data_IF_357614566689
#
_entry.id   IF_357614566689
#
_cell.length_a   1.000
_cell.length_b   1.000
_cell.length_c   1.000
_cell.angle_alpha   90.00
_cell.angle_beta   90.00
_cell.angle_gamma   90.00
#
_symmetry.space_group_name_H-M   'P 1'
#
loop_
_entity.id
_entity.type
_entity.pdbx_description
1 polymer ?
#
# COMPACT_ATOMS: atom_id res chain seq x y z
N UNK A 1 17.59 -7.51 -6.64
CA UNK A 1 17.70 -5.96 -6.74
C UNK A 1 16.68 -5.78 -5.57
N UNK A 2 17.28 -4.65 -4.84
CA UNK A 2 16.14 -4.40 -3.65
C UNK A 2 15.55 -2.98 -4.56
N UNK A 3 14.33 -2.67 -4.36
CA UNK A 3 14.11 -1.93 -4.73
C UNK A 3 13.64 -0.77 -4.02
N UNK A 4 13.91 -0.96 -2.74
CA UNK A 4 13.32 0.52 -1.78
C UNK A 4 14.55 0.52 -0.55
N UNK A 5 15.96 1.06 -1.27
CA UNK A 5 17.05 1.00 -0.35
C UNK A 5 17.25 1.81 0.51
N UNK A 6 15.96 3.05 0.68
CA UNK A 6 15.96 4.44 1.34
C UNK A 6 14.93 3.84 2.10
N UNK A 7 13.86 2.69 2.22
CA UNK A 7 13.01 2.48 3.16
C UNK A 7 13.75 1.27 4.09
N UNK A 8 14.95 0.90 3.62
CA UNK A 8 15.48 -0.23 4.24
C UNK A 8 17.23 0.36 4.28
N UNK A 9 17.70 1.12 4.90
CA UNK A 9 19.24 0.89 5.59
C UNK A 9 19.26 -0.62 5.86
N UNK A 10 19.25 -1.45 5.66
CA UNK A 10 19.31 -2.68 6.58
C UNK A 10 20.15 -3.65 5.77
N UNK A 11 20.72 -4.40 6.63
CA UNK A 11 21.68 -5.80 5.97
C UNK A 11 21.09 -6.45 5.08
N UNK A 12 21.26 -7.42 4.23
CA UNK A 12 20.49 -8.40 3.58
C UNK A 12 19.57 -9.47 4.42
N UNK A 13 20.09 -9.34 6.01
CA UNK A 13 19.40 -10.51 6.85
C UNK A 13 18.33 -9.82 7.14
N UNK A 14 18.02 -8.42 7.72
CA UNK A 14 17.05 -7.70 7.84
C UNK A 14 16.28 -7.21 7.35
N UNK A 15 16.16 -7.54 6.45
CA UNK A 15 14.99 -6.85 5.16
C UNK A 15 13.86 -7.29 5.26
N UNK A 16 12.56 -5.78 5.25
CA UNK A 16 11.29 -6.16 5.33
C UNK A 16 10.58 -7.47 5.01
N UNK A 17 9.61 -7.77 5.72
CA UNK A 17 8.82 -8.58 4.90
C UNK A 17 9.53 -10.27 5.30
N UNK A 18 10.76 -10.48 5.34
CA UNK A 18 11.21 -11.87 5.71
C UNK A 18 12.56 -11.81 7.18
N UNK A 19 12.79 -9.76 7.64
CA UNK A 19 13.52 -9.92 8.62
C UNK A 19 12.64 -8.84 9.51
N UNK A 20 11.71 -7.92 9.24
CA UNK A 20 10.63 -7.37 9.74
C UNK A 20 10.35 -7.89 11.91
N UNK A 21 9.98 -9.38 11.70
CA UNK A 21 9.78 -9.49 12.87
C UNK A 21 11.27 -9.64 13.68
N UNK A 22 12.71 -10.24 12.72
CA UNK A 22 13.91 -10.44 13.10
C UNK A 22 14.11 -9.18 13.76
N UNK A 23 14.25 -8.05 13.28
CA UNK A 23 14.19 -6.31 13.44
C UNK A 23 13.41 -6.18 14.51
N UNK A 24 12.45 -6.23 15.00
CA UNK A 24 11.18 -6.13 16.40
C UNK A 24 11.82 -6.56 17.46
N UNK A 25 12.22 -8.16 17.33
CA UNK A 25 13.38 -9.07 17.90
C UNK A 25 14.34 -7.80 18.69
N UNK A 26 14.75 -7.24 17.85
CA UNK A 26 16.24 -6.66 18.72
C UNK A 26 15.94 -5.74 19.62
N UNK A 27 14.92 -4.97 19.13
CA UNK A 27 14.54 -3.32 19.63
C UNK A 27 13.47 -3.93 21.04
N UNK A 28 13.46 -2.51 21.98
CA UNK A 28 13.14 -2.18 22.77
C UNK A 28 11.76 -1.72 22.24
N UNK A 29 10.49 -1.65 23.23
CA UNK A 29 9.16 -1.36 22.50
C UNK A 29 9.22 -0.39 22.18
N UNK A 30 10.38 0.55 22.89
CA UNK A 30 10.20 2.20 22.61
C UNK A 30 11.20 2.60 21.35
N UNK A 31 11.98 1.41 21.00
CA UNK A 31 13.05 1.98 19.63
C UNK A 31 12.20 1.23 18.28
N UNK A 32 11.01 0.74 19.03
CA UNK A 32 9.80 -0.21 17.86
C UNK A 32 9.46 0.70 17.11
N UNK A 33 8.33 1.33 18.47
CA UNK A 33 7.51 2.54 18.63
C UNK A 33 7.94 3.88 17.70
N UNK A 34 9.40 4.22 17.96
CA UNK A 34 9.78 5.30 16.99
C UNK A 34 10.61 4.95 15.92
N UNK A 35 10.57 3.90 15.72
CA UNK A 35 10.87 3.50 14.04
C UNK A 35 9.73 3.55 13.51
N UNK A 36 8.62 3.10 14.06
CA UNK A 36 7.49 2.82 13.37
C UNK A 36 6.79 4.37 13.31
N UNK A 37 6.66 5.19 13.65
CA UNK A 37 6.54 6.85 13.61
C UNK A 37 7.21 7.38 12.40
N UNK A 38 8.68 6.83 12.74
CA UNK A 38 9.66 7.50 11.29
C UNK A 38 9.23 6.80 10.01
N UNK A 39 8.91 5.79 9.93
CA UNK A 39 8.18 5.04 8.89
C UNK A 39 7.16 5.85 8.27
N UNK A 40 6.22 6.45 8.96
CA UNK A 40 5.08 7.04 8.53
C UNK A 40 5.24 8.14 8.10
N UNK A 41 6.26 8.70 8.50
CA UNK A 41 6.49 9.77 8.28
C UNK A 41 6.90 9.96 6.83
N UNK A 42 7.88 9.15 6.96
CA UNK A 42 8.36 8.44 5.27
C UNK A 42 7.50 8.25 4.48
N UNK A 43 6.85 7.81 4.49
CA UNK A 43 5.65 7.16 3.83
C UNK A 43 4.42 8.49 3.22
N UNK A 44 4.22 9.48 4.22
CA UNK A 44 3.74 11.02 4.11
C UNK A 44 4.32 11.85 2.83
N UNK A 45 5.96 11.69 3.06
CA UNK A 45 6.50 12.24 2.07
C UNK A 45 6.74 11.57 0.93
N UNK A 46 6.96 10.36 1.24
CA UNK A 46 7.65 9.36 -0.19
C UNK A 46 6.84 8.77 -0.77
N UNK A 47 5.45 8.99 -0.39
CA UNK A 47 4.32 7.77 -0.51
C UNK A 47 3.09 8.27 -1.65
N UNK A 48 3.03 9.83 -1.31
CA UNK A 48 2.50 10.81 -2.19
C UNK A 48 0.75 10.76 -1.55
N UNK A 49 1.38 10.71 0.18
CA UNK A 49 0.37 11.02 0.92
C UNK A 49 -0.36 9.95 0.97
N UNK A 50 0.00 8.77 1.28
CA UNK A 50 -0.32 7.67 2.06
C UNK A 50 -1.15 7.47 2.86
N UNK A 51 -0.40 8.21 4.17
CA UNK A 51 -0.47 8.85 5.74
C UNK A 51 -0.26 10.50 5.27
N UNK A 52 -1.40 11.18 5.82
CA UNK A 52 -1.35 12.66 5.80
C UNK A 52 -0.23 13.26 6.75
N UNK A 53 0.07 14.54 6.45
CA UNK A 53 0.63 15.21 7.42
C UNK A 53 -0.14 15.21 8.56
N UNK A 54 -0.69 15.60 8.76
CA UNK A 54 -1.81 15.60 10.44
C UNK A 54 -1.47 14.68 10.80
N UNK A 55 -2.03 13.42 10.28
CA UNK A 55 -1.76 11.94 10.78
C UNK A 55 -0.05 12.00 11.54
N UNK A 56 0.71 12.54 10.96
CA UNK A 56 2.20 12.46 11.33
C UNK A 56 2.05 13.35 12.51
N UNK A 57 1.62 14.39 12.48
CA UNK A 57 1.60 15.43 13.64
C UNK A 57 0.98 14.72 15.41
N UNK A 58 -0.18 13.92 14.90
CA UNK A 58 -0.47 13.31 15.71
C UNK A 58 0.02 12.02 16.28
N UNK A 59 0.75 11.42 15.65
CA UNK A 59 1.70 10.27 15.59
C UNK A 59 3.08 10.67 16.41
N UNK A 60 3.70 11.88 15.86
CA UNK A 60 4.36 12.51 16.52
C UNK A 60 4.45 12.58 18.23
N UNK A 61 3.26 13.35 18.71
CA UNK A 61 2.74 13.29 20.18
C UNK A 61 2.39 11.99 20.46
N UNK A 62 3.04 10.91 20.26
CA UNK A 62 2.82 9.28 20.79
C UNK A 62 4.57 9.00 21.15
N UNK A 63 5.63 9.85 20.59
CA UNK A 63 6.52 8.95 20.78
C UNK A 63 7.18 8.57 22.60
N UNK A 64 6.38 9.74 23.69
CA UNK A 64 7.05 9.39 24.72
C UNK A 64 5.62 8.87 25.51
N UNK A 65 4.76 7.98 24.89
CA UNK A 65 3.25 7.57 25.49
C UNK A 65 4.26 5.88 26.23
N UNK A 66 3.35 5.78 26.84
CA UNK A 66 3.83 4.83 27.98
C UNK A 66 3.80 3.16 27.32
N UNK A 67 4.98 2.28 26.72
CA UNK A 67 4.89 1.10 25.96
C UNK A 67 5.45 0.13 26.67
N UNK A 68 5.11 -0.93 26.64
CA UNK A 68 5.08 -2.60 27.11
C UNK A 68 6.80 -2.17 26.37
N UNK A 69 7.74 -3.76 27.31
CA UNK A 69 9.06 -3.63 27.06
C UNK A 69 9.43 -4.26 25.71
N UNK A 70 8.31 -5.22 25.70
CA UNK A 70 7.81 -6.14 24.35
C UNK A 70 7.87 -5.55 22.91
N UNK A 71 8.83 -5.33 22.14
CA UNK A 71 8.60 -4.57 20.90
C UNK A 71 7.72 -4.89 20.08
N UNK A 72 6.77 -6.00 19.99
CA UNK A 72 5.55 -6.71 19.08
C UNK A 72 4.29 -5.75 20.14
N UNK A 73 4.60 -6.00 21.46
CA UNK A 73 3.26 -5.72 22.46
C UNK A 73 2.83 -4.26 22.05
N UNK A 74 4.40 -3.56 22.11
CA UNK A 74 4.49 -1.96 22.04
C UNK A 74 3.91 -1.50 20.61
N UNK A 75 4.45 -1.94 19.85
CA UNK A 75 4.03 -1.57 18.63
C UNK A 75 2.23 -1.49 18.47
N UNK A 76 1.49 -2.83 19.03
CA UNK A 76 0.68 -3.31 19.06
C UNK A 76 -0.58 -2.39 20.18
N UNK A 77 -0.21 -1.91 20.67
CA UNK A 77 -0.62 -0.75 22.02
C UNK A 77 -0.32 0.74 21.46
N UNK A 78 0.64 0.67 20.57
CA UNK A 78 1.10 2.67 19.97
C UNK A 78 -0.39 2.23 18.53
N UNK A 79 -0.67 1.14 18.10
CA UNK A 79 -1.48 1.32 16.82
C UNK A 79 -2.88 1.40 17.12
N UNK A 80 -3.23 1.01 18.36
CA UNK A 80 -4.71 1.02 18.64
C UNK A 80 -4.38 2.56 19.88
N UNK A 81 -3.71 3.07 20.08
CA UNK A 81 -3.55 4.45 20.24
C UNK A 81 -3.77 5.43 19.00
N UNK A 82 -2.90 5.12 17.94
CA UNK A 82 -2.78 6.10 16.61
C UNK A 82 -3.96 6.24 16.18
N UNK A 83 -4.62 5.13 16.21
CA UNK A 83 -6.33 5.15 15.43
C UNK A 83 -7.25 5.56 16.26
N UNK A 84 -7.12 5.93 17.59
CA UNK A 84 -7.76 6.73 18.61
C UNK A 84 -7.15 7.54 18.44
N UNK A 85 -6.35 8.24 18.31
CA UNK A 85 -6.14 9.71 18.22
C UNK A 85 -6.79 10.53 16.94
N UNK A 86 -5.87 9.93 15.61
CA UNK A 86 -6.18 10.26 14.74
C UNK A 86 -7.80 10.30 14.59
N UNK A 87 -8.48 9.40 14.69
CA UNK A 87 -10.18 9.39 14.54
C UNK A 87 -10.26 10.49 15.59
N UNK A 88 -10.17 10.78 16.77
CA UNK A 88 -10.37 11.98 17.56
C UNK A 88 -10.23 13.34 17.14
N UNK A 89 -9.03 13.10 17.00
CA UNK A 89 -8.55 14.54 15.95
C UNK A 89 -9.29 14.86 14.40
N UNK A 90 -9.38 13.96 14.12
CA UNK A 90 -10.37 14.34 12.60
C UNK A 90 -11.78 14.37 13.20
N UNK A 91 -11.87 14.15 13.82
CA UNK A 91 -13.80 14.29 14.60
C UNK A 91 -14.03 15.64 15.22
N UNK A 92 -12.56 15.79 16.01
CA UNK A 92 -12.92 17.56 16.18
C UNK A 92 -12.41 18.97 15.29
N UNK A 93 -11.42 18.11 14.82
CA UNK A 93 -11.70 19.47 13.16
C UNK A 93 -12.78 19.40 12.26
N UNK A 94 -14.37 18.70 12.94
CA UNK A 94 -15.16 18.01 12.08
C UNK A 94 -15.22 17.05 11.05
N UNK A 95 -13.87 16.45 10.76
CA UNK A 95 -14.04 15.79 9.22
C UNK A 95 -14.84 14.17 9.61
N UNK A 96 -15.63 13.67 8.38
CA UNK A 96 -16.15 12.33 8.95
C UNK A 96 -15.49 11.18 9.11
N UNK A 97 -14.65 11.30 10.16
CA UNK A 97 -14.25 9.84 10.40
C UNK A 97 -14.89 8.81 11.01
N UNK A 98 -14.39 7.51 10.23
CA UNK A 98 -14.98 6.18 10.61
C UNK A 98 -14.44 5.61 11.73
N UNK A 99 -14.86 4.82 12.89
CA UNK A 99 -14.21 3.70 13.78
C UNK A 99 -13.16 3.21 13.57
N UNK A 100 -11.61 3.95 13.44
CA UNK A 100 -10.72 3.28 13.26
C UNK A 100 -10.23 2.16 14.37
N UNK A 101 -10.68 2.22 15.40
CA UNK A 101 -10.13 1.28 15.88
C UNK A 101 -11.13 -0.05 15.65
N UNK A 102 -12.19 0.20 15.63
CA UNK A 102 -13.63 -1.18 15.68
C UNK A 102 -12.94 -1.89 14.08
N UNK A 103 -12.87 -0.98 13.06
CA UNK A 103 -12.59 -1.35 11.23
C UNK A 103 -11.64 -2.49 11.76
N UNK A 104 -10.51 -1.80 12.14
CA UNK A 104 -9.33 -2.30 12.63
C UNK A 104 -9.47 -4.24 13.40
N UNK A 105 -10.22 -3.96 14.20
CA UNK A 105 -10.39 -5.36 14.95
C UNK A 105 -11.69 -6.09 14.02
N UNK A 106 -12.24 -5.74 13.54
CA UNK A 106 -13.50 -6.62 12.96
C UNK A 106 -12.78 -6.79 11.18
N UNK A 107 -12.10 -6.11 10.70
CA UNK A 107 -11.43 -6.50 9.13
C UNK A 107 -9.94 -6.33 9.34
N UNK A 108 -9.70 -7.61 8.41
CA UNK A 108 -8.43 -7.45 8.06
C UNK A 108 -8.13 -6.71 7.30
N UNK A 109 -7.14 -6.11 7.72
CA UNK A 109 -6.57 -4.58 6.89
C UNK A 109 -5.19 -4.81 6.14
N UNK A 110 -5.21 -5.16 4.86
CA UNK A 110 -4.07 -5.14 4.22
C UNK A 110 -3.31 -3.78 3.85
N UNK A 111 -2.19 -3.54 3.83
CA UNK A 111 -1.49 -2.25 3.11
C UNK A 111 -1.78 -2.40 1.80
N UNK A 112 -2.14 -3.05 1.03
CA UNK A 112 -2.55 -2.79 -0.51
C UNK A 112 -4.09 -3.60 -0.61
N UNK A 113 -4.36 -3.11 -1.10
CA UNK A 113 -6.00 -3.71 -1.92
C UNK A 113 -6.47 -3.87 -3.18
N UNK A 114 -6.90 -4.23 -3.79
CA UNK A 114 -6.40 -4.91 -5.48
C UNK A 114 -7.66 -4.53 -5.34
N UNK A 115 -8.40 -3.94 -6.81
CA UNK A 115 -9.59 -4.02 -7.51
C UNK A 115 -9.45 -4.48 -8.55
N UNK A 116 -9.92 -5.44 -9.45
CA UNK A 116 -9.25 -5.73 -10.77
C UNK A 116 -10.54 -4.87 -11.45
N UNK A 117 -9.66 -4.46 -12.82
CA UNK A 117 -8.71 -5.28 -13.43
C UNK A 117 -7.48 -4.06 -13.47
N UNK A 118 -7.47 -3.30 -12.49
CA UNK A 118 -6.05 -2.30 -12.53
C UNK A 118 -5.91 -1.08 -11.45
N UNK A 119 -6.87 -1.39 -10.12
CA UNK A 119 -7.13 -0.53 -9.08
C UNK A 119 -6.52 -0.78 -7.96
N UNK A 120 -5.84 -0.18 -7.42
CA UNK A 120 -5.22 -0.80 -6.28
C UNK A 120 -5.18 0.25 -5.07
N UNK A 121 -5.94 0.34 -4.05
CA UNK A 121 -5.89 0.86 -2.59
C UNK A 121 -4.55 0.86 -1.89
N UNK A 122 -4.42 1.86 -1.12
CA UNK A 122 -2.85 2.00 -0.03
C UNK A 122 -3.71 2.25 1.00
N UNK A 123 -4.70 1.99 1.80
CA UNK A 123 -4.91 2.68 2.98
C UNK A 123 -4.42 2.16 4.14
N UNK A 124 -4.11 3.23 4.95
CA UNK A 124 -3.22 2.83 6.03
C UNK A 124 -3.41 3.47 7.83
N UNK A 125 -4.13 4.76 7.79
CA UNK A 125 -4.45 5.03 8.84
C UNK A 125 -5.98 5.56 8.66
N UNK A 126 -6.45 6.80 8.40
CA UNK A 126 -7.48 7.34 8.19
C UNK A 126 -7.32 8.50 6.36
N UNK A 127 -6.32 8.18 5.92
CA UNK A 127 -5.71 8.59 4.78
C UNK A 127 -5.65 7.09 3.70
N UNK A 128 -5.11 7.82 2.57
CA UNK A 128 -4.98 6.38 1.78
C UNK A 128 -4.35 7.16 0.61
N UNK A 129 -3.07 6.58 -0.44
CA UNK A 129 -3.20 6.57 -1.68
C UNK A 129 -3.91 5.69 -2.00
N UNK A 130 -3.94 6.42 -3.81
CA UNK A 130 -4.70 4.68 -4.33
C UNK A 130 -3.77 4.62 -6.00
N UNK A 131 -3.66 3.72 -6.58
CA UNK A 131 -2.75 3.80 -7.80
C UNK A 131 -4.10 3.53 -9.11
N UNK A 132 -4.50 4.10 -9.86
CA UNK A 132 -5.14 3.13 -11.27
C UNK A 132 -4.15 3.50 -12.59
N UNK A 133 -4.35 2.21 -12.89
CA UNK A 133 -3.11 1.52 -14.19
C UNK A 133 -4.04 1.58 -15.13
N UNK A 134 -4.05 2.32 -16.08
CA UNK A 134 -5.07 2.07 -17.61
C UNK A 134 -4.11 2.11 -18.68
N UNK A 135 -4.22 0.73 -19.14
CA UNK A 135 -3.26 0.19 -20.69
C UNK A 135 -3.86 0.98 -21.73
N UNK A 136 -2.72 2.01 -22.50
CA UNK A 136 -3.16 2.70 -23.63
C UNK A 136 -2.57 1.48 -24.89
N UNK A 137 -1.69 0.75 -24.78
CA UNK A 137 -1.12 -0.07 -25.45
C UNK A 137 -0.77 -1.28 -24.95
N UNK A 138 -0.17 -2.28 -25.58
CA UNK A 138 0.46 -3.22 -25.21
C UNK A 138 1.35 -2.85 -24.18
N UNK A 139 2.27 -2.01 -24.51
CA UNK A 139 4.03 -1.33 -24.31
C UNK A 139 3.77 0.10 -23.38
N UNK A 140 2.39 0.36 -23.11
CA UNK A 140 2.00 1.50 -22.45
C UNK A 140 1.20 1.98 -21.71
N UNK A 141 1.08 2.55 -20.67
CA UNK A 141 -0.04 2.58 -19.75
C UNK A 141 -0.23 4.23 -19.29
N UNK A 142 -1.09 4.76 -18.86
CA UNK A 142 -1.06 5.68 -17.59
C UNK A 142 -1.24 5.62 -16.24
N UNK A 143 -0.33 5.81 -15.39
CA UNK A 143 -0.25 5.09 -14.21
C UNK A 143 -0.94 6.55 -13.02
N UNK A 144 -2.25 6.64 -12.90
CA UNK A 144 -2.74 7.75 -12.07
C UNK A 144 -2.37 7.27 -10.78
N UNK A 145 -1.93 8.50 -9.81
CA UNK A 145 -1.84 8.27 -8.29
C UNK A 145 -3.01 9.50 -7.60
N UNK A 146 -3.29 8.52 -6.81
CA UNK A 146 -4.59 9.77 -5.92
C UNK A 146 -3.52 9.66 -4.54
N UNK A 147 -3.97 11.23 -3.99
CA UNK A 147 -4.09 11.29 -2.41
C UNK A 147 -5.40 11.66 -2.02
N UNK A 148 -5.75 10.71 -1.29
CA UNK A 148 -7.23 11.05 -0.52
C UNK A 148 -6.91 11.05 0.99
N UNK A 149 -7.85 12.22 1.83
CA UNK A 149 -8.09 12.17 3.11
C UNK A 149 -9.49 12.38 3.25
N UNK A 150 -9.81 12.50 4.06
CA UNK A 150 -11.37 12.90 4.78
C UNK A 150 -11.15 14.03 5.39
N UNK A 151 -11.55 15.27 4.87
CA UNK A 151 -11.83 16.56 5.41
C UNK A 151 -13.09 16.89 5.81
N UNK A 152 -12.92 17.77 6.54
CA UNK A 152 -14.26 18.69 7.25
C UNK A 152 -15.31 19.26 5.98
N UNK A 153 -16.44 18.85 6.00
CA UNK A 153 -17.21 19.92 4.70
C UNK A 153 -17.40 21.18 4.86
N UNK A 154 -16.81 22.01 6.02
CA UNK A 154 -16.61 23.40 5.78
C UNK A 154 -15.22 23.77 5.35
N UNK A 155 -14.17 23.01 5.36
CA UNK A 155 -12.91 23.22 5.17
C UNK A 155 -13.20 23.93 4.07
N UNK A 156 -12.47 24.95 3.37
CA UNK A 156 -12.32 25.25 2.15
C UNK A 156 -11.35 24.66 0.93
N UNK A 157 -11.53 23.37 0.13
CA UNK A 157 -10.95 22.97 -0.74
C UNK A 157 -11.01 23.07 -2.06
N UNK A 158 -9.99 23.54 -2.83
CA UNK A 158 -10.10 23.55 -4.42
C UNK A 158 -9.79 22.23 -5.01
N UNK A 159 -10.43 21.74 -5.41
CA UNK A 159 -10.39 20.66 -5.95
C UNK A 159 -9.67 20.55 -7.65
N UNK A 160 -8.87 20.15 -7.54
CA UNK A 160 -7.52 20.14 -8.79
C UNK A 160 -8.61 19.69 -9.78
N UNK A 161 -8.26 21.01 -11.22
CA UNK A 161 -9.41 20.98 -12.15
C UNK A 161 -8.15 20.19 -13.29
N UNK A 162 -7.29 19.63 -12.95
CA UNK A 162 -6.37 19.62 -14.11
C UNK A 162 -5.41 18.27 -13.11
N UNK A 163 -4.96 16.76 -13.79
CA UNK A 163 -4.16 16.05 -13.21
C UNK A 163 -2.70 16.86 -13.32
N UNK A 164 -1.73 16.79 -12.35
CA UNK A 164 -0.13 17.21 -12.87
C UNK A 164 0.47 15.75 -13.83
N UNK A 165 0.30 16.07 -14.87
CA UNK A 165 1.04 14.66 -15.96
C UNK A 165 2.67 15.17 -16.20
N UNK A 166 3.12 14.07 -15.79
CA UNK A 166 4.69 13.79 -15.55
C UNK A 166 4.62 12.71 -16.57
N UNK A 167 6.27 12.93 -17.01
CA UNK A 167 6.82 11.62 -17.36
C UNK A 167 7.44 10.33 -16.57
N UNK A 168 7.68 9.34 -16.93
CA UNK A 168 7.64 7.95 -15.80
C UNK A 168 9.54 8.58 -15.14
N UNK A 169 10.05 9.36 -16.06
CA UNK A 169 11.83 9.61 -15.48
C UNK A 169 11.72 11.15 -14.50
N UNK A 170 10.40 11.60 -15.09
CA UNK A 170 10.54 12.71 -13.85
C UNK A 170 10.88 12.85 -12.43
N UNK A 171 11.93 13.75 -11.92
CA UNK A 171 12.36 14.33 -10.75
C UNK A 171 10.97 14.86 -9.53
N UNK A 172 10.42 15.16 -10.23
CA UNK A 172 8.96 15.87 -9.45
C UNK A 172 8.69 14.79 -9.18
N UNK A 173 8.47 13.36 -8.85
CA UNK A 173 8.01 12.35 -8.34
C UNK A 173 8.24 12.11 -7.05
N UNK A 174 7.26 11.96 -5.95
CA UNK A 174 8.58 11.27 -4.50
C UNK A 174 9.23 10.27 -4.69
N UNK A 175 10.21 10.27 -3.64
CA UNK A 175 10.60 8.96 -3.91
C UNK A 175 10.96 8.03 -4.13
N UNK A 176 10.00 7.27 -3.44
CA UNK A 176 9.50 6.00 -3.55
C UNK A 176 8.61 5.36 -5.12
N UNK A 177 7.58 6.52 -5.56
CA UNK A 177 7.55 6.18 -6.37
C UNK A 177 8.31 6.38 -8.01
N UNK A 178 9.15 7.22 -7.75
CA UNK A 178 10.19 7.56 -8.57
C UNK A 178 10.91 6.57 -8.89
N UNK A 179 11.54 5.52 -8.18
CA UNK A 179 12.40 4.63 -7.73
C UNK A 179 11.66 3.30 -8.52
N UNK A 180 9.97 3.11 -8.09
CA UNK A 180 9.47 2.19 -9.08
C UNK A 180 9.49 2.40 -10.38
N UNK A 181 9.03 3.58 -10.67
CA UNK A 181 8.97 4.32 -12.32
C UNK A 181 10.52 3.72 -12.56
N UNK A 182 11.07 3.26 -12.48
CA UNK A 182 12.46 3.51 -12.83
C UNK A 182 12.90 2.31 -13.45
N UNK A 183 12.02 0.81 -12.75
CA UNK A 183 12.68 -0.58 -12.82
C UNK A 183 11.16 -1.05 -13.65
N UNK A 184 10.36 -0.25 -13.96
CA UNK A 184 9.24 -0.58 -15.17
C UNK A 184 9.83 -0.75 -16.31
N UNK A 185 10.25 0.15 -17.40
CA UNK A 185 10.94 0.06 -18.70
C UNK A 185 11.58 -0.96 -18.70
N UNK A 186 13.13 -1.34 -17.40
CA UNK A 186 13.95 -2.57 -17.57
C UNK A 186 12.88 -3.45 -17.57
N UNK A 187 11.52 -3.55 -16.44
CA UNK A 187 11.17 -5.23 -16.73
C UNK A 187 10.40 -5.42 -17.77
N UNK A 188 10.23 -4.31 -18.28
CA UNK A 188 9.40 -4.08 -20.03
C UNK A 188 10.44 -4.58 -20.92
N UNK A 189 11.51 -4.26 -20.69
CA UNK A 189 12.35 -5.02 -22.07
C UNK A 189 12.84 -6.50 -21.52
N UNK A 190 13.20 -6.87 -20.66
CA UNK A 190 13.07 -8.12 -19.57
C UNK A 190 12.15 -8.88 -20.30
N UNK A 191 10.91 -9.08 -20.45
CA UNK A 191 9.86 -9.75 -20.94
C UNK A 191 9.97 -9.84 -22.59
N UNK A 192 10.73 -8.79 -23.27
CA UNK A 192 11.10 -8.67 -24.78
C UNK A 192 12.23 -10.09 -24.90
N UNK A 193 13.01 -10.28 -23.87
CA UNK A 193 13.75 -11.27 -23.76
C UNK A 193 14.01 -12.42 -24.77
N UNK A 194 14.41 -12.79 -25.86
CA UNK A 194 14.37 -14.23 -26.70
C UNK A 194 13.84 -15.45 -25.53
N UNK A 195 14.28 -15.65 -24.12
CA UNK A 195 14.47 -16.79 -23.39
C UNK A 195 13.31 -16.33 -22.59
N UNK A 196 12.63 -15.13 -22.35
CA UNK A 196 11.78 -15.29 -21.36
C UNK A 196 10.39 -15.82 -22.17
N UNK A 197 10.29 -17.04 -21.16
CA UNK A 197 8.54 -17.64 -21.87
C UNK A 197 7.82 -17.88 -20.63
N UNK A 198 8.01 -17.66 -19.54
CA UNK A 198 7.15 -17.78 -18.33
C UNK A 198 7.79 -16.85 -17.34
N UNK A 199 6.58 -16.05 -16.21
CA UNK A 199 7.04 -15.74 -15.46
C UNK A 199 6.53 -16.91 -13.65
N UNK A 200 7.74 -16.34 -13.35
CA UNK A 200 8.07 -17.36 -12.22
C UNK A 200 7.69 -16.72 -10.78
N UNK A 201 6.75 -17.06 -10.25
CA UNK A 201 5.90 -16.69 -9.19
C UNK A 201 6.47 -17.65 -7.84
N UNK A 202 6.47 -16.53 -7.25
CA UNK A 202 6.21 -17.29 -5.09
C UNK A 202 4.97 -18.17 -5.45
N UNK A 203 5.10 -19.25 -4.63
CA UNK A 203 3.79 -19.42 -4.42
C UNK A 203 3.27 -18.91 -3.17
N UNK A 204 4.19 -18.38 -2.16
CA UNK A 204 4.13 -18.03 -1.13
C UNK A 204 3.29 -16.76 -1.00
N UNK A 205 4.13 -16.10 -2.29
CA UNK A 205 3.75 -14.33 -2.13
C UNK A 205 3.53 -13.79 -2.67
N UNK A 206 3.21 -14.28 -4.35
CA UNK A 206 3.22 -13.60 -5.07
C UNK A 206 1.35 -14.24 -5.84
N UNK A 207 0.71 -15.28 -5.45
CA UNK A 207 -0.72 -15.91 -5.74
C UNK A 207 -1.42 -14.97 -5.98
N UNK A 208 -1.48 -13.67 -6.02
CA UNK A 208 -2.49 -12.51 -6.10
C UNK A 208 -2.00 -12.64 -7.79
N UNK A 209 -0.63 -11.92 -8.01
CA UNK A 209 -0.51 -12.31 -9.57
C UNK A 209 -1.06 -12.95 -10.25
N UNK A 210 -0.93 -14.57 -9.92
CA UNK A 210 -1.33 -15.29 -10.92
C UNK A 210 -3.08 -16.22 -10.88
N UNK A 211 -3.45 -15.01 -9.35
CA UNK A 211 -4.88 -15.34 -10.09
C UNK A 211 -5.51 -14.62 -10.56
N UNK A 212 -4.47 -13.07 -10.46
CA UNK A 212 -5.24 -11.98 -11.67
C UNK A 212 -4.52 -12.30 -13.26
N UNK A 213 -3.83 -13.08 -13.40
CA UNK A 213 -3.78 -13.37 -14.45
C UNK A 213 -4.39 -14.41 -14.98
N UNK A 214 -5.06 -15.10 -14.57
CA UNK A 214 -6.21 -16.03 -14.63
C UNK A 214 -7.73 -15.63 -14.93
N UNK A 215 -7.54 -14.96 -14.14
CA UNK A 215 -8.70 -13.86 -14.03
C UNK A 215 -9.30 -12.99 -15.78
N UNK A 216 -7.80 -12.94 -15.83
CA UNK A 216 -7.70 -12.06 -16.85
C UNK A 216 -7.99 -13.29 -18.02
N UNK A 217 -7.13 -14.30 -18.35
CA UNK A 217 -7.31 -15.25 -19.43
C UNK A 217 -8.77 -15.79 -19.67
N UNK A 218 -9.94 -15.64 -18.28
CA UNK A 218 -11.07 -15.91 -18.06
C UNK A 218 -11.95 -14.85 -19.48
N UNK A 219 -11.89 -14.13 -18.78
CA UNK A 219 -12.14 -12.42 -19.55
C UNK A 219 -12.18 -13.09 -21.77
N UNK A 220 -10.55 -13.31 -21.85
CA UNK A 220 -10.16 -13.51 -23.13
C UNK A 220 -10.69 -14.61 -23.12
N UNK A 221 -11.17 -15.48 -22.75
CA UNK A 221 -11.47 -17.05 -23.19
C UNK A 221 -13.09 -16.88 -23.18
N UNK A 222 -13.66 -15.88 -23.04
CA UNK A 222 -15.49 -15.46 -23.10
C UNK A 222 -16.07 -16.29 -22.12
N UNK A 223 -15.54 -16.45 -20.84
CA UNK A 223 -16.33 -17.47 -19.82
C UNK A 223 -17.78 -16.35 -19.50
N UNK A 224 -18.71 -17.03 -18.87
CA UNK A 224 -20.20 -16.35 -18.28
C UNK A 224 -19.48 -15.14 -17.07
N UNK A 225 -20.59 -14.10 -17.55
CA UNK A 225 -20.85 -13.32 -16.03
C UNK A 225 -20.67 -13.87 -14.64
N UNK A 226 -21.37 -15.07 -14.75
CA UNK A 226 -21.42 -15.51 -13.58
C UNK A 226 -20.59 -15.80 -13.28
N UNK A 227 -19.20 -16.79 -13.74
CA UNK A 227 -18.29 -17.56 -13.43
C UNK A 227 -17.26 -16.36 -13.29
N UNK A 228 -17.51 -15.41 -14.23
CA UNK A 228 -16.26 -14.00 -13.97
C UNK A 228 -16.59 -13.10 -13.08
N UNK A 229 -17.64 -12.96 -12.30
CA UNK A 229 -18.45 -11.98 -10.85
C UNK A 229 -18.00 -12.64 -10.14
N UNK A 230 -18.07 -14.22 -9.97
CA UNK A 230 -17.50 -15.42 -8.49
C UNK A 230 -15.94 -14.92 -8.46
N UNK A 231 -14.95 -15.05 -9.54
CA UNK A 231 -14.07 -15.37 -9.53
C UNK A 231 -13.16 -13.74 -9.92
N UNK A 232 -13.36 -12.77 -9.73
CA UNK A 232 -13.25 -10.93 -9.70
C UNK A 232 -13.72 -11.30 -7.96
N UNK A 233 -14.50 -11.52 -7.60
CA UNK A 233 -14.84 -11.50 -6.08
C UNK A 233 -13.55 -12.21 -5.63
N UNK A 234 -13.28 -13.33 -5.50
CA UNK A 234 -12.00 -13.82 -4.58
C UNK A 234 -10.98 -13.08 -4.94
N UNK A 235 -10.72 -12.46 -6.08
CA UNK A 235 -9.49 -11.79 -6.50
C UNK A 235 -9.17 -10.40 -5.78
N UNK A 236 -10.54 -9.92 -5.90
CA UNK A 236 -10.66 -8.28 -4.66
C UNK A 236 -10.35 -8.23 -3.36
N UNK A 237 -10.30 -9.45 -3.15
CA UNK A 237 -9.99 -9.78 -1.44
C UNK A 237 -8.80 -9.84 -1.06
N UNK A 238 -7.88 -9.05 -1.29
CA UNK A 238 -6.56 -8.56 -0.38
C UNK A 238 -5.68 -10.01 -0.20
N UNK A 239 -6.36 -11.34 -0.63
CA UNK A 239 -5.37 -12.45 -0.22
C UNK A 239 -3.75 -12.50 -0.84
N UNK A 240 -2.86 -11.74 -0.43
CA UNK A 240 -1.47 -11.47 -1.87
C UNK A 240 -0.95 -12.47 -1.39
N UNK A 241 -0.68 -13.34 -0.62
CA UNK A 241 0.28 -14.63 -0.73
C UNK A 241 -0.02 -15.56 -1.52
N UNK A 242 -1.53 -15.95 -1.72
CA UNK A 242 -2.43 -17.44 -1.91
C UNK A 242 -2.70 -17.46 -3.42
N UNK A 243 -1.89 -18.08 -3.64
CA UNK A 243 -2.93 -18.71 -5.51
C UNK A 243 -4.38 -19.46 -4.58
N UNK A 244 -5.75 -18.82 -5.16
CA UNK A 244 -6.59 -19.09 -5.04
C UNK A 244 -7.44 -20.07 -5.96
N UNK A 245 -8.14 -20.67 -5.68
CA UNK A 245 -9.28 -21.28 -6.86
C UNK A 245 -10.46 -20.73 -6.89
N UNK A 246 -10.14 -20.39 -8.41
CA UNK A 246 -11.38 -19.02 -8.87
C UNK A 246 -12.24 -19.50 -9.46
N UNK A 247 -12.61 -21.07 -9.68
CA UNK A 247 -13.25 -21.95 -10.47
C UNK A 247 -13.28 -21.86 -11.63
N UNK A 248 -12.10 -21.86 -12.10
CA UNK A 248 -11.62 -22.22 -13.70
C UNK A 248 -10.16 -22.56 -13.57
#
# INVERSE_FOLDING_TARGET
MRTHPQLYELSPDDAPGVGGARQLAKMTGREAVNMTIDFMATLSEGMAGMVHHTEVDVLEKLRDMEVPADAHAAVGAFYMKAWTDIRDDALARGAPMFDLPKVAQEVEMFAVEFMFPHFFLLPYLGAMSSYRIRPLTPETCFFEIWSLVLRPEDEPYETPKKPTVLRYDSTDYPPVPRQDYSNLPLQQLGLHAGDFKFMRLSKSEEGMISNYQRLIDGYLGGLDTETLGRAQSIVNHGNAGLIRDIGF
#
